data_IF_129938407631
#
_entry.id   IF_129938407631
#
_cell.length_a   1.000
_cell.length_b   1.000
_cell.length_c   1.000
_cell.angle_alpha   90.00
_cell.angle_beta   90.00
_cell.angle_gamma   90.00
#
_symmetry.space_group_name_H-M   'P 1'
#
loop_
_entity.id
_entity.type
_entity.pdbx_description
1 polymer ?
#
# COMPACT_ATOMS: atom_id res chain seq x y z
N UNK A 1 -30.17 3.32 -6.95
CA UNK A 1 -29.05 3.68 -7.76
C UNK A 1 -28.06 4.17 -6.72
N UNK A 2 -28.67 5.03 -5.66
CA UNK A 2 -28.05 6.01 -4.67
C UNK A 2 -27.17 5.54 -4.05
N UNK A 3 -27.15 3.95 -3.92
CA UNK A 3 -26.55 3.43 -2.58
C UNK A 3 -25.11 2.87 -3.31
N UNK A 4 -25.15 2.26 -4.60
CA UNK A 4 -24.27 2.30 -5.65
C UNK A 4 -23.14 3.17 -5.51
N UNK A 5 -23.67 4.35 -5.81
CA UNK A 5 -22.50 5.93 -5.86
C UNK A 5 -22.15 6.08 -4.81
N UNK A 6 -23.05 5.93 -3.45
CA UNK A 6 -22.06 5.87 -2.35
C UNK A 6 -21.44 5.07 -1.59
N UNK A 7 -21.36 3.90 -1.70
CA UNK A 7 -20.57 2.77 -1.62
C UNK A 7 -18.87 2.78 -2.20
N UNK A 8 -19.35 3.69 -3.83
CA UNK A 8 -18.20 3.69 -4.86
C UNK A 8 -17.27 5.15 -3.98
N UNK A 9 -18.00 6.07 -3.74
CA UNK A 9 -17.35 7.14 -3.16
C UNK A 9 -16.65 6.93 -1.84
N UNK A 10 -17.44 5.76 -1.24
CA UNK A 10 -16.69 5.30 0.33
C UNK A 10 -15.49 4.92 0.20
N UNK A 11 -15.53 3.75 -0.78
CA UNK A 11 -14.53 2.75 -1.29
C UNK A 11 -13.37 3.68 -1.74
N UNK A 12 -12.96 5.15 -2.35
CA UNK A 12 -12.32 6.29 -2.92
C UNK A 12 -11.91 6.85 -1.72
N UNK A 13 -13.10 7.33 -0.73
CA UNK A 13 -12.29 7.57 0.69
C UNK A 13 -11.90 6.55 1.29
N UNK A 14 -12.32 5.41 1.36
CA UNK A 14 -11.79 4.67 2.36
C UNK A 14 -9.74 4.71 2.19
N UNK A 15 -9.59 4.35 0.62
CA UNK A 15 -8.64 4.22 -0.05
C UNK A 15 -7.91 5.03 0.08
N UNK A 16 -7.82 6.20 -0.67
CA UNK A 16 -7.13 7.80 0.03
C UNK A 16 -7.23 7.98 1.87
N UNK A 17 -7.43 7.68 2.41
CA UNK A 17 -7.66 8.08 3.93
C UNK A 17 -6.42 6.76 4.23
N UNK A 18 -6.62 5.69 3.92
CA UNK A 18 -5.99 4.36 4.71
C UNK A 18 -4.08 4.51 3.71
N UNK A 19 -4.24 5.23 2.25
CA UNK A 19 -2.76 5.27 1.64
C UNK A 19 -2.43 5.95 2.10
N UNK A 20 -2.65 6.87 2.40
CA UNK A 20 -1.82 8.63 2.38
C UNK A 20 -2.75 9.75 3.27
N UNK A 21 -3.69 9.89 3.97
CA UNK A 21 -3.84 10.84 5.01
C UNK A 21 -3.44 10.03 6.13
N UNK A 22 -4.24 9.01 6.61
CA UNK A 22 -3.85 8.57 8.08
C UNK A 22 -2.19 8.46 8.33
N UNK A 23 -1.23 8.00 6.88
CA UNK A 23 -0.26 7.72 7.46
C UNK A 23 0.25 9.05 8.01
N UNK A 24 0.00 10.39 6.97
CA UNK A 24 0.37 11.50 7.46
C UNK A 24 0.10 12.03 8.48
N UNK A 25 -1.38 12.30 8.80
CA UNK A 25 -1.28 12.23 10.71
C UNK A 25 -0.86 11.45 11.54
N UNK A 26 -1.06 9.94 11.17
CA UNK A 26 -0.23 9.92 11.98
C UNK A 26 1.60 10.09 12.34
N UNK A 27 2.03 10.40 11.38
CA UNK A 27 3.68 10.66 11.33
C UNK A 27 3.93 12.15 11.78
N UNK A 28 2.78 12.90 11.36
CA UNK A 28 2.31 14.52 12.11
C UNK A 28 2.44 14.30 13.86
N UNK A 29 1.44 13.34 14.20
CA UNK A 29 1.13 13.21 15.45
C UNK A 29 2.18 12.43 16.44
N UNK A 30 3.30 11.62 15.24
CA UNK A 30 4.52 10.70 16.48
C UNK A 30 5.32 11.84 16.17
N UNK A 31 5.93 12.92 15.65
CA UNK A 31 6.78 13.92 15.60
C UNK A 31 6.31 15.13 16.70
N UNK A 32 5.23 15.02 16.42
CA UNK A 32 5.07 16.36 17.81
C UNK A 32 4.66 15.48 19.59
N UNK A 33 3.93 13.96 19.12
CA UNK A 33 4.51 12.90 20.59
C UNK A 33 5.94 13.11 21.15
N UNK A 34 6.52 12.64 20.38
CA UNK A 34 7.98 12.32 20.52
C UNK A 34 8.38 13.57 20.88
N UNK A 35 8.77 14.98 20.46
CA UNK A 35 9.13 15.96 20.83
C UNK A 35 8.77 16.32 21.84
N UNK A 36 7.52 16.28 22.48
CA UNK A 36 6.57 17.02 23.61
C UNK A 36 7.09 15.66 24.90
N UNK A 37 7.15 14.29 24.42
CA UNK A 37 7.38 13.21 25.84
C UNK A 37 8.57 13.18 25.92
N UNK A 38 9.38 12.87 24.84
CA UNK A 38 10.87 12.39 24.40
C UNK A 38 11.88 13.57 24.90
N UNK A 39 12.04 14.94 24.03
CA UNK A 39 12.69 15.84 23.51
C UNK A 39 13.17 16.88 24.80
N UNK A 40 11.78 17.30 25.09
CA UNK A 40 11.66 18.35 25.76
C UNK A 40 11.63 18.04 27.22
N UNK A 41 11.75 16.72 27.80
CA UNK A 41 12.19 16.15 28.91
C UNK A 41 13.61 15.55 29.30
N UNK A 42 14.27 15.64 27.90
CA UNK A 42 15.80 15.07 27.79
C UNK A 42 16.56 16.32 27.65
N UNK A 43 17.96 16.38 28.95
CA UNK A 43 18.02 17.94 28.73
C UNK A 43 19.15 18.19 27.82
N UNK A 44 20.04 17.12 27.13
CA UNK A 44 20.64 17.01 26.05
C UNK A 44 19.58 16.85 24.45
N UNK A 45 19.04 16.62 24.32
CA UNK A 45 18.32 16.53 22.99
C UNK A 45 17.61 17.99 22.94
N UNK A 46 17.16 18.45 24.37
CA UNK A 46 16.23 20.07 24.04
C UNK A 46 17.03 21.13 23.76
N UNK A 47 18.16 20.88 24.09
CA UNK A 47 19.70 22.16 23.99
C UNK A 47 19.69 22.06 22.53
N UNK A 48 19.38 20.44 22.18
CA UNK A 48 20.25 20.63 20.02
C UNK A 48 18.51 20.71 19.63
N UNK A 49 17.44 20.25 20.00
CA UNK A 49 16.09 20.38 18.97
C UNK A 49 15.76 21.38 20.13
N UNK A 50 15.26 22.75 19.63
CA UNK A 50 14.51 24.13 20.46
C UNK A 50 14.08 24.37 20.06
N UNK A 51 13.38 24.10 18.60
CA UNK A 51 11.51 23.91 18.22
C UNK A 51 11.37 23.01 17.75
N UNK A 52 10.12 22.21 17.36
CA UNK A 52 9.47 21.30 16.85
C UNK A 52 9.74 21.17 15.52
N UNK A 53 9.73 22.70 15.21
CA UNK A 53 9.91 22.45 13.44
C UNK A 53 11.11 22.05 13.08
N UNK A 54 12.34 22.63 13.78
CA UNK A 54 13.51 21.74 13.60
C UNK A 54 13.97 20.53 13.98
N UNK A 55 13.59 19.79 14.89
CA UNK A 55 13.03 18.22 15.06
C UNK A 55 12.32 17.55 13.59
N UNK A 56 11.33 18.50 13.66
CA UNK A 56 10.91 17.55 12.63
C UNK A 56 11.47 17.59 10.94
N UNK A 57 12.05 18.37 10.99
CA UNK A 57 12.88 18.72 9.72
C UNK A 57 14.25 17.65 9.58
N UNK A 58 14.88 17.39 11.10
CA UNK A 58 15.65 16.43 10.71
C UNK A 58 15.38 15.00 11.20
N UNK A 59 14.51 14.80 11.50
CA UNK A 59 13.52 13.19 11.61
C UNK A 59 13.22 13.12 10.42
N UNK A 60 12.16 13.88 9.82
CA UNK A 60 12.16 13.52 8.34
C UNK A 60 13.03 13.24 6.82
N UNK A 61 14.49 14.32 7.40
CA UNK A 61 15.65 14.07 6.50
C UNK A 61 16.05 12.82 7.00
N UNK A 62 16.05 12.02 8.13
CA UNK A 62 16.41 10.79 8.71
C UNK A 62 15.57 9.81 8.02
N UNK A 63 14.49 10.05 8.72
CA UNK A 63 13.56 8.67 8.61
C UNK A 63 13.08 8.61 6.64
N UNK A 64 13.07 9.44 5.90
CA UNK A 64 12.64 9.20 4.69
C UNK A 64 13.91 8.07 4.24
N UNK A 65 14.95 8.75 4.06
CA UNK A 65 16.06 8.04 3.78
C UNK A 65 16.32 6.81 3.98
N UNK A 66 16.02 6.50 5.18
CA UNK A 66 16.21 5.08 6.05
C UNK A 66 14.50 3.85 5.77
N UNK A 67 13.94 4.64 5.96
CA UNK A 67 12.86 4.23 5.59
C UNK A 67 12.71 3.58 4.09
N UNK A 68 13.53 4.26 2.98
CA UNK A 68 13.61 4.09 1.37
C UNK A 68 14.72 2.90 1.18
N UNK A 69 15.59 2.67 2.09
CA UNK A 69 16.66 2.22 2.36
C UNK A 69 16.14 1.06 2.65
N UNK A 70 15.69 0.57 3.73
CA UNK A 70 14.88 -0.11 4.41
C UNK A 70 13.80 -1.07 3.46
N UNK A 71 12.99 -0.15 2.71
CA UNK A 71 11.86 -0.59 1.74
C UNK A 71 12.29 -1.69 0.73
N UNK A 72 13.55 -0.67 0.36
CA UNK A 72 14.26 -1.34 -0.63
C UNK A 72 15.43 -2.68 -0.40
N UNK A 73 15.39 -2.96 0.36
CA UNK A 73 16.18 -3.83 1.04
C UNK A 73 15.39 -5.06 1.05
N UNK A 74 13.96 -4.61 2.04
CA UNK A 74 12.84 -5.61 2.33
C UNK A 74 12.19 -6.26 0.81
N UNK A 75 12.07 -5.34 -0.42
CA UNK A 75 11.93 -5.68 -1.87
C UNK A 75 13.03 -6.36 -2.28
N UNK A 76 13.97 -6.17 -2.04
CA UNK A 76 15.26 -7.22 -2.69
C UNK A 76 15.04 -8.42 -2.38
N UNK A 77 15.59 -8.45 -0.69
CA UNK A 77 15.85 -9.67 0.04
C UNK A 77 14.63 -10.69 0.72
N UNK A 78 13.43 -10.18 0.66
CA UNK A 78 12.82 -11.49 1.29
C UNK A 78 10.79 -11.36 1.03
N UNK A 79 10.33 -10.58 1.05
CA UNK A 79 9.11 -10.72 1.09
C UNK A 79 7.42 -10.11 -0.41
N UNK A 80 8.15 -8.60 -0.75
CA UNK A 80 7.06 -8.68 -1.64
C UNK A 80 6.81 -9.41 -2.76
N UNK A 81 7.79 -10.06 -3.43
CA UNK A 81 7.39 -10.72 -4.78
C UNK A 81 6.87 -11.78 -4.65
N UNK A 82 6.82 -12.59 -3.13
CA UNK A 82 6.75 -13.97 -2.54
C UNK A 82 5.12 -13.44 -2.21
N UNK A 83 4.94 -12.82 -1.50
CA UNK A 83 3.41 -11.85 -1.16
C UNK A 83 2.39 -11.56 -2.29
N UNK A 84 3.11 -11.40 -3.47
CA UNK A 84 2.75 -10.59 -4.29
C UNK A 84 2.78 -11.82 -5.28
N UNK A 85 3.09 -12.84 -5.56
CA UNK A 85 2.89 -14.15 -6.50
C UNK A 85 1.98 -14.84 -5.67
N UNK A 86 2.12 -14.47 -4.30
CA UNK A 86 1.04 -16.07 -3.58
C UNK A 86 -0.34 -15.47 -3.41
N UNK A 87 -0.71 -13.74 -3.56
CA UNK A 87 -1.74 -13.28 -3.89
C UNK A 87 -2.56 -13.42 -5.20
N UNK A 88 -0.96 -13.48 -6.15
CA UNK A 88 -2.09 -13.59 -7.46
C UNK A 88 -2.34 -14.99 -7.57
N UNK A 89 -1.88 -15.66 -7.11
CA UNK A 89 -1.73 -17.49 -6.93
C UNK A 89 -3.17 -17.53 -6.41
N UNK A 90 -3.70 -16.70 -5.66
CA UNK A 90 -4.95 -16.90 -4.45
C UNK A 90 -6.14 -16.57 -5.56
N UNK A 91 -5.84 -15.61 -6.06
CA UNK A 91 -6.86 -14.45 -6.76
C UNK A 91 -7.53 -15.61 -8.20
N UNK A 92 -8.31 -16.34 -8.42
CA UNK A 92 -9.11 -16.80 -9.06
C UNK A 92 -9.06 -16.00 -10.46
N UNK A 93 -9.01 -14.91 -10.49
CA UNK A 93 -9.37 -13.91 -11.93
C UNK A 93 -7.66 -14.13 -12.53
N UNK A 94 -6.74 -14.33 -11.73
CA UNK A 94 -5.68 -13.93 -12.17
C UNK A 94 -4.89 -15.50 -12.41
N UNK A 95 -5.28 -16.89 -11.85
CA UNK A 95 -5.19 -18.20 -12.63
C UNK A 95 -6.16 -18.47 -13.39
N UNK A 96 -7.31 -17.93 -13.50
CA UNK A 96 -8.25 -18.23 -14.76
C UNK A 96 -7.23 -18.07 -15.98
N UNK A 97 -7.07 -16.58 -15.92
CA UNK A 97 -5.99 -15.51 -16.91
C UNK A 97 -4.86 -16.66 -17.50
N UNK A 98 -4.22 -16.89 -16.52
CA UNK A 98 -2.89 -17.73 -16.79
C UNK A 98 -2.98 -18.99 -17.48
N UNK A 99 -3.88 -19.94 -17.10
CA UNK A 99 -4.97 -20.69 -17.38
C UNK A 99 -5.71 -20.46 -18.98
N UNK A 100 -6.15 -19.41 -19.76
CA UNK A 100 -6.79 -19.08 -20.35
C UNK A 100 -5.33 -18.97 -21.51
N UNK A 101 -4.55 -18.36 -21.34
CA UNK A 101 -3.22 -17.81 -21.83
C UNK A 101 -2.37 -19.38 -22.38
N UNK A 102 -1.95 -19.96 -21.63
CA UNK A 102 -1.84 -21.68 -21.88
C UNK A 102 -2.63 -22.49 -22.64
N UNK A 103 -3.35 -22.51 -23.00
CA UNK A 103 -5.10 -23.06 -23.42
C UNK A 103 -4.83 -22.58 -24.92
N UNK A 104 -4.96 -21.52 -25.44
CA UNK A 104 -4.49 -20.66 -26.08
C UNK A 104 -2.95 -20.98 -26.96
N UNK A 105 -1.95 -20.33 -26.74
CA UNK A 105 -0.55 -21.14 -26.87
C UNK A 105 -0.88 -22.46 -27.18
N UNK A 106 -1.58 -23.52 -26.78
CA UNK A 106 -1.71 -24.93 -27.10
C UNK A 106 -2.55 -24.90 -27.92
N UNK A 107 -3.39 -24.14 -28.65
CA UNK A 107 -4.35 -24.12 -29.64
C UNK A 107 -5.61 -24.55 -28.90
N UNK A 108 -5.82 -24.84 -27.93
CA UNK A 108 -7.07 -25.60 -27.31
C UNK A 108 -8.13 -23.87 -27.05
N UNK A 109 -8.02 -23.15 -28.09
CA UNK A 109 -9.02 -21.53 -27.88
C UNK A 109 -10.10 -21.87 -27.68
N UNK A 110 -11.37 -23.11 -27.72
CA UNK A 110 -12.52 -23.06 -27.25
C UNK A 110 -12.35 -23.27 -25.44
N UNK A 111 -11.90 -24.32 -25.10
CA UNK A 111 -11.23 -23.96 -23.57
C UNK A 111 -10.89 -22.72 -23.62
N UNK A 112 -10.16 -22.12 -23.53
CA UNK A 112 -9.51 -20.94 -22.99
C UNK A 112 -11.24 -19.86 -23.00
N UNK A 113 -11.97 -19.78 -23.97
CA UNK A 113 -13.39 -19.03 -24.25
C UNK A 113 -13.95 -19.40 -23.10
N UNK A 114 -14.14 -20.73 -23.02
CA UNK A 114 -15.33 -21.06 -21.76
C UNK A 114 -14.69 -20.44 -20.44
N UNK A 115 -13.22 -20.37 -20.06
CA UNK A 115 -12.86 -19.69 -18.51
C UNK A 115 -12.61 -18.52 -19.05
N UNK A 116 -12.75 -17.62 -19.79
CA UNK A 116 -13.14 -16.47 -20.08
C UNK A 116 -14.41 -15.67 -19.83
N UNK A 117 -15.19 -16.55 -20.61
CA UNK A 117 -16.63 -16.40 -20.69
C UNK A 117 -17.37 -15.46 -18.95
N UNK A 118 -17.07 -16.54 -18.14
CA UNK A 118 -16.97 -16.00 -16.51
C UNK A 118 -16.76 -15.23 -16.21
N UNK A 119 -15.92 -14.19 -16.65
CA UNK A 119 -15.67 -12.32 -16.25
C UNK A 119 -15.90 -11.76 -17.30
N UNK A 120 -16.59 -11.97 -18.29
CA UNK A 120 -17.00 -10.89 -19.61
C UNK A 120 -18.83 -11.15 -18.62
N UNK A 121 -19.26 -11.75 -18.56
CA UNK A 121 -20.68 -11.49 -18.06
C UNK A 121 -21.06 -10.92 -16.77
N UNK A 122 -20.07 -10.50 -16.20
CA UNK A 122 -19.80 -9.74 -14.58
C UNK A 122 -20.70 -8.40 -15.36
N UNK A 123 -21.40 -7.47 -14.55
CA UNK A 123 -21.84 -6.86 -15.03
C UNK A 123 -21.44 -5.38 -14.50
N UNK A 124 -20.78 -4.37 -15.27
CA UNK A 124 -19.76 -3.72 -15.02
C UNK A 124 -20.63 -2.07 -14.53
N UNK A 125 -20.47 -2.50 -12.84
CA UNK A 125 -20.54 -0.99 -12.65
C UNK A 125 -20.77 0.32 -12.76
#
# INVERSE_FOLDING_TARGET
MKLRRLLRYFTYFRRAHSVYLAFLISLGNFVVIQYRLLISYIPMLSAVFTSLGLFALCFIAIYVPLAIVLGWIDYRKLSVSVDLTLAARHNPYSVDIAKALYLLASGENEKAKKILEKWIDVPRS
#
